data_IF_563921032735
#
_entry.id   IF_563921032735
#
_cell.length_a   1.000
_cell.length_b   1.000
_cell.length_c   1.000
_cell.angle_alpha   90.00
_cell.angle_beta   90.00
_cell.angle_gamma   90.00
#
_symmetry.space_group_name_H-M   'P 1'
#
loop_
_entity.id
_entity.type
_entity.pdbx_description
1 polymer ?
#
# COMPACT_ATOMS: atom_id res chain seq x y z
N UNK A 1 -6.06 8.95 -9.46
CA UNK A 1 -6.80 9.59 -8.84
C UNK A 1 -7.32 8.75 -7.88
N UNK A 2 -7.30 9.11 -6.85
CA UNK A 2 -7.75 8.15 -5.58
C UNK A 2 -9.33 8.61 -5.22
N UNK A 3 -10.45 7.46 -4.81
CA UNK A 3 -11.56 8.08 -4.19
C UNK A 3 -11.40 7.29 -2.62
N UNK A 4 -11.50 8.23 -1.98
CA UNK A 4 -11.76 7.80 -0.61
C UNK A 4 -13.18 6.86 0.12
N UNK A 5 -13.81 6.74 -0.99
CA UNK A 5 -15.39 6.09 -0.75
C UNK A 5 -15.18 5.03 -0.86
N UNK A 6 -14.43 4.34 -2.08
CA UNK A 6 -14.24 3.07 -2.19
C UNK A 6 -12.79 2.35 -2.30
N UNK A 7 -11.95 3.40 -1.52
CA UNK A 7 -10.20 2.85 -1.28
C UNK A 7 -9.83 2.41 -2.64
N UNK A 8 -10.15 2.69 -4.06
CA UNK A 8 -9.63 2.76 -4.96
C UNK A 8 -9.00 3.88 -5.83
N UNK A 9 -7.89 3.59 -6.39
CA UNK A 9 -7.08 4.11 -7.46
C UNK A 9 -7.61 4.15 -9.28
N UNK A 10 -7.46 5.08 -9.59
CA UNK A 10 -8.30 5.42 -11.15
C UNK A 10 -6.67 5.61 -11.88
N UNK A 11 -7.14 4.46 -13.17
CA UNK A 11 -5.67 4.47 -13.99
C UNK A 11 -6.26 4.78 -15.45
N UNK A 12 -5.43 4.93 -16.39
CA UNK A 12 -5.52 4.41 -17.48
C UNK A 12 -5.58 3.25 -17.74
N UNK A 13 -6.41 2.46 -18.59
CA UNK A 13 -6.10 0.95 -19.33
C UNK A 13 -6.37 1.32 -21.08
N UNK A 14 -5.50 0.78 -22.10
CA UNK A 14 -5.07 0.96 -23.48
C UNK A 14 -6.38 0.14 -23.42
N UNK A 15 -6.96 -1.10 -22.73
CA UNK A 15 -7.88 -1.82 -23.52
C UNK A 15 -9.56 -1.06 -23.14
N UNK A 16 -9.46 -0.90 -21.71
CA UNK A 16 -10.98 -0.60 -21.01
C UNK A 16 -11.31 0.93 -21.00
N UNK A 17 -9.85 1.61 -21.33
CA UNK A 17 -10.17 3.67 -21.07
C UNK A 17 -9.53 3.84 -19.70
N UNK A 18 -10.37 3.45 -18.71
CA UNK A 18 -10.36 3.45 -17.50
C UNK A 18 -9.87 2.36 -16.75
N UNK A 19 -9.68 2.27 -15.27
CA UNK A 19 -10.03 1.39 -14.15
C UNK A 19 -9.79 1.67 -13.44
N UNK A 20 -10.29 0.57 -12.34
CA UNK A 20 -10.45 1.08 -10.33
C UNK A 20 -9.13 -0.15 -9.76
N UNK A 21 -8.20 0.38 -9.39
CA UNK A 21 -7.61 -1.09 -8.55
C UNK A 21 -7.51 -0.26 -7.29
N UNK A 22 -7.37 -1.23 -6.42
CA UNK A 22 -6.58 -1.22 -4.59
C UNK A 22 -5.43 -1.19 -4.88
N UNK A 23 -4.98 -1.02 -3.79
CA UNK A 23 -3.48 -0.50 -3.39
C UNK A 23 -2.89 -2.12 -3.53
N UNK A 24 -3.03 -3.04 -3.06
CA UNK A 24 -3.02 -4.20 -2.99
C UNK A 24 -2.97 -4.97 -4.41
N UNK A 25 -3.53 -4.57 -5.25
CA UNK A 25 -3.50 -4.71 -6.77
C UNK A 25 -2.36 -3.98 -7.58
N UNK A 26 -1.52 -3.31 -6.79
CA UNK A 26 0.27 -2.82 -7.30
C UNK A 26 1.10 -3.94 -7.21
N UNK A 27 2.33 -3.67 -7.71
CA UNK A 27 3.42 -5.19 -7.72
C UNK A 27 4.43 -4.51 -7.58
N UNK A 28 4.81 -3.13 -8.31
CA UNK A 28 6.15 -2.71 -8.00
C UNK A 28 5.96 -0.99 -7.18
N UNK A 29 6.18 -0.55 -6.44
CA UNK A 29 6.48 1.13 -6.47
C UNK A 29 7.83 1.91 -6.44
N UNK A 30 7.91 2.54 -7.39
CA UNK A 30 9.27 3.37 -7.52
C UNK A 30 9.01 4.76 -7.51
N UNK A 31 9.83 5.55 -7.00
CA UNK A 31 9.78 6.84 -6.58
C UNK A 31 10.86 7.51 -7.90
N UNK A 32 10.31 8.45 -9.04
CA UNK A 32 10.62 8.68 -9.78
C UNK A 32 12.00 10.03 -9.71
N UNK A 33 12.93 10.22 -10.36
CA UNK A 33 14.01 11.21 -9.81
C UNK A 33 13.64 12.38 -10.43
N UNK A 34 13.58 13.57 -9.54
CA UNK A 34 12.90 14.63 -9.62
C UNK A 34 13.35 15.42 -8.16
N UNK A 35 12.23 16.22 -8.46
CA UNK A 35 11.50 17.66 -7.59
C UNK A 35 11.45 16.70 -6.25
N UNK A 36 11.94 17.04 -5.39
CA UNK A 36 11.42 16.45 -3.99
C UNK A 36 10.25 16.54 -3.59
N UNK A 37 9.44 17.95 -3.73
CA UNK A 37 7.77 17.78 -3.83
C UNK A 37 7.42 18.57 -4.91
N UNK A 38 6.26 18.32 -5.18
CA UNK A 38 5.57 16.47 -4.99
C UNK A 38 6.49 15.73 -5.98
N UNK A 39 6.57 14.55 -4.75
CA UNK A 39 7.93 13.22 -5.25
C UNK A 39 6.49 12.74 -6.01
N UNK A 40 6.65 12.27 -7.56
CA UNK A 40 5.94 11.16 -8.28
C UNK A 40 6.41 9.24 -8.04
N UNK A 41 5.46 9.08 -8.37
CA UNK A 41 5.50 7.50 -7.98
C UNK A 41 5.46 6.86 -9.30
N UNK A 42 6.39 6.39 -10.03
CA UNK A 42 5.77 5.12 -10.86
C UNK A 42 5.59 3.70 -10.35
N UNK A 43 4.19 3.29 -10.93
CA UNK A 43 3.55 1.80 -10.20
C UNK A 43 3.12 1.34 -10.88
N UNK A 44 3.76 0.25 -10.99
CA UNK A 44 3.22 -1.20 -11.87
C UNK A 44 1.94 -1.77 -11.24
N UNK A 45 0.94 -1.99 -11.85
CA UNK A 45 -0.47 -2.61 -10.88
C UNK A 45 -0.64 -3.86 -12.13
N UNK A 46 -1.27 -4.21 -11.00
CA UNK A 46 -2.52 -5.68 -11.92
C UNK A 46 -3.83 -5.31 -12.20
N UNK A 47 -4.03 -4.80 -14.39
CA UNK A 47 -5.23 -4.21 -14.41
C UNK A 47 -6.06 -6.03 -14.40
N UNK A 48 -7.43 -5.22 -14.11
CA UNK A 48 -8.70 -6.11 -14.31
C UNK A 48 -8.86 -6.85 -16.12
N UNK A 49 -7.65 -6.13 -16.98
CA UNK A 49 -7.92 -6.30 -18.54
C UNK A 49 -7.05 -7.99 -18.33
N UNK A 50 -6.30 -8.13 -17.50
CA UNK A 50 -5.00 -9.59 -17.62
C UNK A 50 -4.15 -8.96 -17.43
N UNK A 51 -3.53 -7.90 -17.63
CA UNK A 51 -2.00 -7.48 -18.25
C UNK A 51 -1.56 -6.67 -17.04
N UNK A 52 -0.32 -6.71 -16.95
CA UNK A 52 0.40 -5.03 -16.25
C UNK A 52 0.82 -3.87 -16.64
N UNK A 53 -0.21 -3.01 -16.14
CA UNK A 53 0.07 -1.43 -16.40
C UNK A 53 1.21 -0.62 -15.63
N UNK A 54 1.34 0.20 -16.70
CA UNK A 54 2.45 1.53 -15.64
C UNK A 54 1.45 2.33 -15.02
N UNK A 55 1.42 3.26 -14.24
CA UNK A 55 0.52 4.68 -13.64
C UNK A 55 1.76 4.93 -13.04
N UNK A 56 1.05 6.41 -12.82
CA UNK A 56 1.79 7.68 -12.25
C UNK A 56 1.13 8.20 -10.79
N UNK A 57 1.63 7.87 -9.77
CA UNK A 57 0.96 8.69 -8.38
C UNK A 57 1.70 9.53 -7.79
N UNK A 58 0.93 10.86 -7.04
CA UNK A 58 1.38 11.47 -7.00
C UNK A 58 2.03 10.77 -5.06
N UNK A 59 2.81 11.42 -4.50
CA UNK A 59 2.95 11.73 -3.01
C UNK A 59 1.55 11.47 -1.87
N UNK A 60 0.95 12.74 -3.02
CA UNK A 60 -0.24 13.51 -1.93
C UNK A 60 -1.66 12.69 -1.83
N UNK A 61 -1.46 11.62 -3.15
CA UNK A 61 -2.68 10.73 -3.84
C UNK A 61 -2.31 9.55 -2.48
N UNK A 62 -1.27 8.92 -2.73
CA UNK A 62 -0.86 7.59 -2.63
C UNK A 62 -0.72 8.05 -0.88
N UNK A 63 -0.30 8.77 -0.12
CA UNK A 63 -0.15 8.51 1.74
C UNK A 63 -1.24 9.10 2.01
N UNK A 64 -2.23 10.34 1.62
CA UNK A 64 -2.53 11.79 2.30
C UNK A 64 -4.23 11.40 1.81
N UNK A 65 -4.18 10.98 0.40
CA UNK A 65 -5.80 11.21 -0.10
C UNK A 65 -6.46 9.83 0.32
N UNK A 66 -6.04 8.34 1.36
CA UNK A 66 -6.81 7.51 1.30
C UNK A 66 -6.82 7.63 3.20
N UNK A 67 -6.36 9.12 3.79
CA UNK A 67 -6.57 9.42 4.74
C UNK A 67 -7.78 10.25 4.83
N UNK A 68 -8.41 10.12 3.61
CA UNK A 68 -9.75 11.61 3.42
C UNK A 68 -9.32 12.60 3.34
N UNK A 69 -7.94 12.86 3.38
CA UNK A 69 -7.50 14.36 3.50
C UNK A 69 -7.70 15.14 1.89
N UNK A 70 -8.09 14.48 0.77
CA UNK A 70 -8.32 15.09 -0.69
C UNK A 70 -9.21 15.00 -1.04
N UNK A 71 -11.37 14.26 0.01
CA UNK A 71 -11.96 14.44 0.32
C UNK A 71 -13.50 13.92 -0.93
N UNK A 72 -14.46 14.16 -0.54
CA UNK A 72 -15.39 13.15 -1.84
C UNK A 72 -16.52 13.37 -1.20
N UNK A 73 -17.34 13.35 -2.21
CA UNK A 73 -18.85 13.40 -2.04
C UNK A 73 -19.69 12.43 -2.36
N UNK A 74 -20.68 12.32 -1.79
CA UNK A 74 -21.69 11.32 -1.49
C UNK A 74 -23.10 11.27 -1.70
N UNK A 75 -23.95 10.79 -1.79
CA UNK A 75 -25.41 11.41 -1.82
C UNK A 75 -26.00 10.84 -0.72
N UNK A 76 -26.54 11.40 0.75
CA UNK A 76 -26.80 11.32 1.73
C UNK A 76 -28.50 10.66 1.25
N UNK A 77 -28.59 9.74 1.71
CA UNK A 77 -30.16 9.03 1.50
C UNK A 77 -31.43 10.11 2.47
N UNK A 78 -30.48 10.02 3.62
CA UNK A 78 -31.51 10.87 4.58
C UNK A 78 -31.74 12.55 4.34
N UNK A 79 -30.83 12.89 3.16
CA UNK A 79 -31.02 13.90 3.45
C UNK A 79 -31.55 14.73 1.73
N UNK A 80 -31.48 13.52 1.40
CA UNK A 80 -31.82 14.22 -0.44
C UNK A 80 -30.99 15.04 -1.39
N UNK A 81 -29.53 14.86 -0.52
CA UNK A 81 -28.34 16.17 -0.74
C UNK A 81 -26.94 15.23 -1.14
N UNK A 82 -25.64 15.88 -2.03
CA UNK A 82 -24.62 15.61 -2.02
C UNK A 82 -23.86 16.52 -0.45
N UNK A 83 -23.27 15.61 -0.13
CA UNK A 83 -22.75 16.21 1.61
C UNK A 83 -21.09 15.89 0.84
N UNK A 84 -20.10 16.63 1.68
CA UNK A 84 -18.77 16.47 1.62
C UNK A 84 -18.09 15.41 2.69
N UNK A 85 -17.36 14.25 2.44
CA UNK A 85 -17.19 13.58 3.78
C UNK A 85 -15.85 14.17 4.32
N UNK A 86 -14.90 15.02 3.68
CA UNK A 86 -13.51 15.64 4.23
C UNK A 86 -13.56 16.26 4.81
N UNK A 87 -14.25 16.72 6.18
CA UNK A 87 -14.15 17.32 6.99
C UNK A 87 -14.62 16.21 8.02
N UNK A 88 -15.12 15.46 8.00
CA UNK A 88 -15.35 13.93 8.66
C UNK A 88 -13.93 12.94 9.07
N UNK A 89 -13.79 12.61 7.77
CA UNK A 89 -13.06 11.66 7.82
C UNK A 89 -11.38 12.44 7.99
N UNK A 90 -11.07 13.25 7.74
CA UNK A 90 -10.00 14.35 8.34
C UNK A 90 -10.29 14.28 9.42
N UNK A 91 -11.12 14.91 10.45
CA UNK A 91 -11.32 14.76 11.89
C UNK A 91 -11.26 13.22 12.77
N UNK A 92 -11.53 12.39 11.82
CA UNK A 92 -11.71 10.48 12.35
C UNK A 92 -9.73 10.24 12.52
N UNK A 93 -9.31 10.49 11.29
CA UNK A 93 -8.08 10.52 11.12
C UNK A 93 -7.42 11.14 11.89
N UNK A 94 -7.20 12.32 11.93
CA UNK A 94 -6.55 12.96 13.55
C UNK A 94 -6.86 12.63 14.69
N UNK A 95 -8.10 12.31 14.98
CA UNK A 95 -8.44 11.61 16.70
C UNK A 95 -7.69 10.09 16.54
N UNK A 96 -7.92 8.86 15.57
CA UNK A 96 -7.03 7.73 15.62
C UNK A 96 -6.01 8.31 15.73
N UNK A 97 -4.83 9.31 14.83
CA UNK A 97 -3.21 9.34 15.36
C UNK A 97 -3.24 10.00 16.24
N UNK A 98 -3.95 10.80 16.66
CA UNK A 98 -3.84 11.00 18.47
C UNK A 98 -4.18 10.09 19.62
N UNK A 99 -4.67 8.78 19.54
CA UNK A 99 -5.03 8.09 19.82
C UNK A 99 -3.92 7.15 20.28
N UNK A 100 -2.97 7.38 19.33
CA UNK A 100 -1.50 6.70 19.08
C UNK A 100 -1.72 5.12 17.75
N UNK A 101 -2.82 5.24 17.21
CA UNK A 101 -4.01 4.38 16.12
C UNK A 101 -2.97 4.77 14.75
N UNK A 102 -2.37 4.08 14.31
CA UNK A 102 -1.36 4.43 12.53
C UNK A 102 -2.42 4.04 12.00
N UNK A 103 -2.52 4.94 10.54
CA UNK A 103 -3.11 3.97 9.22
C UNK A 103 -2.46 3.07 8.54
N UNK A 104 -1.26 2.58 8.99
CA UNK A 104 -0.62 1.67 8.00
C UNK A 104 0.57 1.23 9.38
N UNK A 105 0.88 -0.08 9.70
CA UNK A 105 1.55 -0.26 10.41
C UNK A 105 2.88 -1.76 10.11
N UNK A 106 4.06 -1.81 10.14
CA UNK A 106 4.68 -3.30 9.66
C UNK A 106 5.79 -3.51 10.67
N UNK A 107 5.94 -4.78 10.59
CA UNK A 107 7.25 -5.02 11.70
C UNK A 107 8.21 -5.05 10.89
N UNK A 108 9.19 -4.40 11.55
CA UNK A 108 10.75 -3.92 11.66
C UNK A 108 11.43 -4.89 11.96
N UNK A 109 12.00 -6.11 11.08
CA UNK A 109 13.20 -7.07 11.67
C UNK A 109 13.76 -6.34 12.40
N UNK A 110 14.91 -5.29 12.03
CA UNK A 110 15.79 -5.12 12.25
C UNK A 110 15.74 -4.36 14.01
N UNK A 111 14.56 -3.85 14.16
CA UNK A 111 14.26 -3.35 15.39
C UNK A 111 13.36 -4.50 16.23
N UNK A 112 12.58 -5.57 15.79
CA UNK A 112 12.11 -6.11 16.60
C UNK A 112 10.09 -5.43 17.31
N UNK A 113 10.06 -4.44 16.29
CA UNK A 113 8.98 -4.30 16.77
C UNK A 113 7.71 -3.54 15.01
N UNK A 114 6.82 -3.49 16.09
CA UNK A 114 5.83 -2.74 14.55
C UNK A 114 6.12 -1.07 14.58
N UNK A 115 6.08 -0.58 13.29
CA UNK A 115 6.51 0.51 13.37
C UNK A 115 5.71 1.52 11.97
N UNK A 116 5.36 2.33 12.41
CA UNK A 116 4.31 3.16 11.08
C UNK A 116 5.28 3.33 10.09
N UNK A 117 3.87 3.41 9.02
CA UNK A 117 4.70 3.44 7.22
C UNK A 117 3.26 4.16 6.56
N UNK A 118 3.98 4.84 5.15
CA UNK A 118 3.55 5.19 4.58
C UNK A 118 3.47 4.02 3.41
N UNK A 119 2.10 4.33 2.61
CA UNK A 119 1.95 3.42 0.99
C UNK A 119 3.60 3.70 0.24
N UNK A 120 3.88 5.15 0.62
CA UNK A 120 5.09 5.72 -0.44
C UNK A 120 6.60 4.86 0.26
N UNK A 121 6.40 4.30 0.92
CA UNK A 121 7.67 3.41 1.57
C UNK A 121 7.53 1.83 1.13
N UNK A 122 6.13 1.30 0.52
CA UNK A 122 6.52 0.53 -0.11
C UNK A 122 7.15 0.36 -1.10
N UNK A 123 7.99 -0.79 -1.75
CA UNK A 123 8.29 -1.17 -2.68
C UNK A 123 7.98 -2.42 -3.76
N UNK A 124 7.94 -3.45 -3.35
CA UNK A 124 7.11 -4.29 -4.22
C UNK A 124 5.87 -5.06 -3.24
N UNK A 125 5.20 -5.33 -3.63
CA UNK A 125 3.93 -6.10 -3.44
C UNK A 125 3.62 -7.77 -4.16
N UNK A 126 3.26 -8.32 -3.92
CA UNK A 126 3.37 -9.90 -4.68
C UNK A 126 1.80 -10.47 -4.04
N UNK A 127 1.34 -11.14 -4.58
CA UNK A 127 0.11 -11.86 -4.06
C UNK A 127 0.38 -13.12 -4.41
N UNK A 128 -0.50 -13.68 -2.89
CA UNK A 128 -0.40 -15.09 -2.34
C UNK A 128 -1.49 -15.91 -2.16
N UNK A 129 -1.43 -16.91 -2.29
CA UNK A 129 -3.08 -17.63 -2.10
C UNK A 129 -3.84 -17.07 -0.40
N UNK A 130 -4.42 -16.00 -0.82
CA UNK A 130 -5.08 -14.95 0.46
C UNK A 130 -4.86 -14.33 1.23
N UNK A 131 -3.36 -13.86 0.93
CA UNK A 131 -2.08 -13.25 1.88
C UNK A 131 -1.20 -11.95 0.61
N UNK A 132 -1.00 -10.75 0.90
CA UNK A 132 -0.37 -10.46 0.05
C UNK A 132 1.52 -10.34 0.83
N UNK A 133 2.41 -10.56 0.52
CA UNK A 133 3.73 -10.38 0.41
C UNK A 133 3.88 -8.96 0.37
N UNK A 134 4.23 -8.14 1.37
CA UNK A 134 4.57 -6.83 1.51
C UNK A 134 6.37 -6.37 1.71
N UNK A 135 7.22 -6.17 0.92
CA UNK A 135 8.40 -5.38 1.26
C UNK A 135 8.22 -3.69 1.28
N UNK A 136 8.62 -3.58 2.68
CA UNK A 136 8.65 -2.44 2.71
C UNK A 136 10.33 -1.83 3.44
N UNK A 137 10.80 -0.16 3.12
CA UNK A 137 12.09 -0.04 3.20
C UNK A 137 11.65 0.62 4.70
N UNK A 138 12.08 0.70 6.11
CA UNK A 138 11.59 1.32 7.05
C UNK A 138 12.06 2.77 7.26
N UNK A 139 11.30 3.82 7.62
CA UNK A 139 11.52 4.78 7.28
C UNK A 139 12.58 5.26 8.44
N UNK A 140 12.30 4.79 9.50
CA UNK A 140 13.70 4.68 10.54
C UNK A 140 14.72 4.36 10.47
N UNK A 141 14.83 2.91 10.30
CA UNK A 141 16.61 2.27 9.87
C UNK A 141 16.81 2.20 8.83
N UNK A 142 16.15 2.30 7.43
CA UNK A 142 16.15 2.65 6.01
C UNK A 142 16.46 0.95 5.70
N UNK A 143 16.45 -0.46 6.27
CA UNK A 143 16.44 -1.75 6.25
C UNK A 143 15.24 -1.93 5.57
N UNK A 144 15.25 -3.03 4.48
CA UNK A 144 13.92 -3.55 4.44
C UNK A 144 13.36 -5.07 4.90
N UNK A 145 12.26 -4.74 4.98
CA UNK A 145 11.68 -6.32 5.69
C UNK A 145 10.32 -6.54 5.02
N UNK A 146 10.33 -7.59 5.24
CA UNK A 146 9.18 -8.37 3.94
C UNK A 146 7.88 -9.01 5.43
N UNK A 147 7.19 -9.01 4.91
CA UNK A 147 5.89 -8.72 5.33
C UNK A 147 4.60 -10.12 4.91
N UNK A 148 4.15 -10.48 5.80
CA UNK A 148 3.16 -11.21 5.11
C UNK A 148 1.48 -10.82 5.73
N UNK A 149 0.84 -9.90 4.90
CA UNK A 149 -0.09 -9.27 5.11
C UNK A 149 -1.15 -9.41 4.90
N UNK A 150 -2.53 -9.23 5.38
CA UNK A 150 -4.01 -9.47 4.43
C UNK A 150 -3.56 -8.59 3.25
N UNK A 151 -4.79 -8.39 2.29
CA UNK A 151 -5.30 -7.01 1.49
C UNK A 151 -5.70 -6.16 2.11
N UNK A 152 -6.81 -6.75 3.26
CA UNK A 152 -7.39 -5.31 4.06
C UNK A 152 -6.10 -4.25 4.77
N UNK A 153 -5.51 -5.14 5.33
CA UNK A 153 -4.36 -4.22 5.99
C UNK A 153 -3.32 -3.29 5.27
N UNK A 154 -3.27 -3.37 3.76
CA UNK A 154 -3.06 -2.51 2.69
C UNK A 154 -4.20 -1.34 2.21
N UNK A 155 -5.29 -2.02 2.09
CA UNK A 155 -6.20 -1.81 0.98
C UNK A 155 -7.14 -0.46 1.91
N UNK A 156 -7.21 -0.72 3.27
CA UNK A 156 -7.92 -0.35 4.52
C UNK A 156 -7.05 0.84 5.20
N UNK A 157 -6.88 2.18 5.57
CA UNK A 157 -6.33 3.07 6.28
C UNK A 157 -6.66 2.62 7.78
N UNK A 158 -6.02 1.93 8.74
CA UNK A 158 -6.46 1.93 9.87
C UNK A 158 -7.21 0.61 10.52
N UNK A 159 -7.05 -0.52 9.28
CA UNK A 159 -6.99 -2.11 9.25
C UNK A 159 -5.70 -2.31 9.25
N UNK A 160 -5.55 -2.73 10.42
CA UNK A 160 -3.76 -3.21 10.74
C UNK A 160 -4.24 -4.66 11.30
N UNK A 161 -3.31 -5.66 10.91
CA UNK A 161 -3.48 -6.95 10.91
C UNK A 161 -3.33 -7.48 12.42
N UNK A 162 -3.79 -8.46 13.26
CA UNK A 162 -3.26 -8.67 14.53
C UNK A 162 -2.04 -9.34 14.67
N UNK A 163 -1.84 -10.21 13.76
CA UNK A 163 -0.46 -10.87 13.20
C UNK A 163 0.20 -10.66 12.23
N UNK A 164 1.46 -9.85 12.23
CA UNK A 164 2.13 -9.53 10.60
C UNK A 164 3.34 -10.81 10.82
N UNK A 165 2.89 -11.46 9.81
CA UNK A 165 3.82 -12.61 9.09
C UNK A 165 5.18 -12.17 8.84
N UNK A 166 6.17 -13.15 9.29
CA UNK A 166 7.91 -12.01 9.15
C UNK A 166 8.55 -13.01 8.25
N UNK A 167 8.83 -12.58 7.23
CA UNK A 167 10.35 -13.68 6.24
C UNK A 167 11.73 -13.02 7.09
N UNK A 168 11.67 -14.14 7.54
CA UNK A 168 13.10 -13.99 8.42
C UNK A 168 14.50 -13.77 7.54
N UNK A 169 14.23 -12.86 6.52
CA UNK A 169 15.15 -12.49 5.23
C UNK A 169 15.63 -10.63 5.53
N UNK A 170 16.81 -10.40 5.45
CA UNK A 170 16.54 -8.62 5.46
C UNK A 170 17.86 -9.03 3.85
N UNK A 171 17.11 -8.50 2.89
CA UNK A 171 17.26 -8.10 1.64
C UNK A 171 18.62 -6.79 1.84
N UNK A 172 19.35 -6.40 1.40
CA UNK A 172 20.42 -5.83 1.05
C UNK A 172 19.77 -4.76 0.20
N UNK A 173 20.95 -3.04 0.52
CA UNK A 173 20.58 -2.27 0.30
C UNK A 173 20.16 -2.22 -1.50
N UNK A 174 20.72 -2.89 -2.24
CA UNK A 174 21.02 -2.52 -3.77
C UNK A 174 19.81 -3.55 -4.37
N UNK A 175 18.44 -2.44 -4.58
CA UNK A 175 17.46 -2.39 -4.84
C UNK A 175 17.26 -3.60 -6.12
N UNK A 176 18.44 -3.15 -7.37
CA UNK A 176 17.39 -4.52 -8.18
C UNK A 176 17.77 -5.60 -7.95
N UNK A 177 19.01 -5.85 -7.26
CA UNK A 177 19.58 -7.29 -7.06
C UNK A 177 18.60 -7.92 -6.00
N UNK A 178 17.95 -7.33 -4.81
CA UNK A 178 17.01 -7.29 -4.22
C UNK A 178 15.34 -7.49 -4.38
N UNK A 179 15.12 -6.86 -5.77
CA UNK A 179 13.91 -7.11 -6.57
C UNK A 179 14.15 -8.62 -7.12
N UNK A 180 15.21 -9.06 -7.65
CA UNK A 180 15.28 -10.53 -8.22
C UNK A 180 15.76 -11.16 -7.30
N UNK A 181 16.56 -11.19 -5.91
CA UNK A 181 16.54 -12.33 -4.99
C UNK A 181 15.05 -12.23 -4.47
N UNK A 182 14.42 -11.05 -4.29
CA UNK A 182 12.94 -11.47 -3.66
C UNK A 182 11.67 -11.80 -4.33
N UNK A 183 11.59 -11.46 -5.61
CA UNK A 183 10.99 -12.34 -6.76
C UNK A 183 11.57 -14.33 -6.79
N UNK A 184 13.04 -14.21 -6.57
CA UNK A 184 13.28 -15.71 -6.47
C UNK A 184 12.62 -16.31 -5.26
N UNK A 185 12.86 -15.67 -4.07
CA UNK A 185 12.22 -16.09 -2.30
C UNK A 185 10.75 -16.15 -2.64
N UNK A 186 10.01 -15.48 -3.32
CA UNK A 186 8.78 -15.08 -3.43
C UNK A 186 8.22 -16.08 -3.68
N UNK A 187 8.42 -16.95 -5.06
CA UNK A 187 8.03 -17.96 -5.61
C UNK A 187 8.94 -19.11 -5.47
N UNK A 188 9.54 -18.96 -4.36
CA UNK A 188 10.22 -20.50 -4.05
C UNK A 188 9.10 -21.01 -3.34
N UNK A 189 9.59 -22.57 -3.44
CA UNK A 189 8.66 -23.50 -2.27
C UNK A 189 9.15 -23.34 -0.82
N UNK A 190 10.21 -22.42 -0.37
CA UNK A 190 10.34 -22.38 0.93
C UNK A 190 9.35 -21.19 1.61
N UNK A 191 9.05 -20.45 0.58
CA UNK A 191 8.02 -19.28 0.91
C UNK A 191 6.52 -19.69 1.11
N UNK A 192 6.54 -20.62 0.32
CA UNK A 192 4.83 -21.60 0.40
C UNK A 192 4.79 -22.54 2.07
N UNK A 193 5.61 -22.92 2.05
CA UNK A 193 6.41 -23.65 3.42
C UNK A 193 5.58 -22.93 4.78
N UNK A 194 6.34 -21.80 4.45
CA UNK A 194 5.84 -20.77 5.75
C UNK A 194 4.77 -20.23 5.34
N UNK A 195 4.29 -20.11 4.81
CA UNK A 195 2.43 -19.93 4.04
C UNK A 195 1.71 -20.82 5.00
N UNK A 196 2.24 -21.86 5.02
CA UNK A 196 1.15 -23.00 5.88
C UNK A 196 1.42 -23.23 7.00
N UNK A 197 1.98 -22.76 7.80
CA UNK A 197 2.36 -22.49 9.45
C UNK A 197 1.86 -21.69 9.94
N UNK A 198 0.76 -20.11 9.47
CA UNK A 198 0.17 -19.48 9.82
C UNK A 198 -1.32 -20.23 9.28
#
# INVERSE_FOLDING_TARGET
MYDALTGRFTFPCPVRGETRVTLSAFRQLERLPGAAHPAVFQVLFACACGEEHEGLVTHDDLDWAPLGLQGGVFYNLMTARLDLVVGELSDLAARRIQAGEWPWSFFCYPEEQPRPVFPSSFFLLAPGDGSLGLAVRCPACQRTSVNLVSHEHVDLPFHNDREVGVVQHVFNDDVARTLEEFRAELYSASFDTRRLGL
#
